data_IF_557747582945
#
_entry.id   IF_557747582945
#
_cell.length_a   1.000
_cell.length_b   1.000
_cell.length_c   1.000
_cell.angle_alpha   90.00
_cell.angle_beta   90.00
_cell.angle_gamma   90.00
#
_symmetry.space_group_name_H-M   'P 1'
#
loop_
_entity.id
_entity.type
_entity.pdbx_description
1 polymer ?
#
# COMPACT_ATOMS: atom_id res chain seq x y z
N UNK A 1 -23.93 -15.36 26.05
CA UNK A 1 -24.00 -13.75 25.35
C UNK A 1 -22.83 -13.16 25.25
N UNK A 2 -21.93 -12.66 26.67
CA UNK A 2 -21.30 -11.33 26.75
C UNK A 2 -19.77 -12.17 25.26
N UNK A 3 -19.42 -13.68 25.40
CA UNK A 3 -18.35 -14.35 24.81
C UNK A 3 -19.14 -13.97 23.09
N UNK A 4 -20.20 -14.54 22.97
CA UNK A 4 -20.45 -14.57 21.77
C UNK A 4 -20.45 -13.19 20.41
N UNK A 5 -21.20 -12.26 21.60
CA UNK A 5 -21.20 -10.81 21.30
C UNK A 5 -19.49 -10.13 21.14
N UNK A 6 -18.31 -10.62 21.71
CA UNK A 6 -16.98 -10.25 21.67
C UNK A 6 -16.60 -11.13 20.56
N UNK A 7 -17.13 -12.17 20.33
CA UNK A 7 -16.62 -13.41 18.74
C UNK A 7 -17.14 -12.58 17.75
N UNK A 8 -18.01 -11.84 17.93
CA UNK A 8 -18.67 -11.10 16.24
C UNK A 8 -17.75 -9.78 16.53
N UNK A 9 -17.91 -9.05 17.38
CA UNK A 9 -17.04 -7.73 17.95
C UNK A 9 -15.93 -8.14 16.93
N UNK A 10 -14.67 -8.80 17.67
CA UNK A 10 -13.15 -8.68 17.02
C UNK A 10 -13.27 -9.72 15.40
N UNK A 11 -14.27 -10.39 15.04
CA UNK A 11 -14.39 -10.79 13.74
C UNK A 11 -14.63 -9.82 12.55
N UNK A 12 -15.67 -8.90 12.94
CA UNK A 12 -15.86 -7.73 12.39
C UNK A 12 -14.69 -6.42 12.31
N UNK A 13 -14.15 -6.42 13.53
CA UNK A 13 -12.98 -5.68 13.33
C UNK A 13 -11.39 -6.36 12.63
N UNK A 14 -11.55 -7.49 12.82
CA UNK A 14 -10.70 -8.29 12.00
C UNK A 14 -10.83 -8.03 10.74
N UNK A 15 -12.42 -8.08 9.91
CA UNK A 15 -12.50 -7.60 8.37
C UNK A 15 -12.24 -6.42 8.16
N UNK A 16 -12.88 -5.44 9.21
CA UNK A 16 -12.58 -3.86 8.64
C UNK A 16 -10.99 -3.44 8.32
N UNK A 17 -10.36 -3.86 9.50
CA UNK A 17 -8.92 -3.73 9.32
C UNK A 17 -8.55 -4.44 8.54
N UNK A 18 -8.75 -5.58 7.99
CA UNK A 18 -8.38 -5.77 6.97
C UNK A 18 -8.53 -5.65 5.55
N UNK A 19 -9.63 -5.00 5.12
CA UNK A 19 -10.18 -4.14 4.38
C UNK A 19 -9.49 -2.16 4.31
N UNK A 20 -8.62 -2.38 5.00
CA UNK A 20 -7.41 -1.27 4.64
C UNK A 20 -6.60 -1.80 3.25
N UNK A 21 -7.36 -1.21 2.13
CA UNK A 21 -5.81 -1.74 0.84
C UNK A 21 -4.45 -0.51 1.19
N UNK A 22 -3.88 -0.84 1.77
CA UNK A 22 -2.47 -0.71 2.28
C UNK A 22 -2.10 -0.16 0.70
N UNK A 23 -1.65 -1.09 -0.48
CA UNK A 23 -1.19 -0.76 -1.67
C UNK A 23 -1.60 0.54 -2.99
N UNK A 24 -3.01 0.78 -2.23
CA UNK A 24 -3.88 2.01 -2.57
C UNK A 24 -3.08 3.15 -2.29
N UNK A 25 -3.34 3.24 -0.72
CA UNK A 25 -3.12 4.33 0.22
C UNK A 25 -1.88 4.85 -0.42
N UNK A 26 -0.75 3.85 -0.20
CA UNK A 26 0.44 4.21 -0.29
C UNK A 26 0.74 5.10 -1.40
N UNK A 27 0.33 4.01 -2.61
CA UNK A 27 0.64 4.78 -4.18
C UNK A 27 -0.34 6.72 -4.67
N UNK A 28 -1.47 6.37 -3.79
CA UNK A 28 -2.17 7.43 -3.44
C UNK A 28 -1.58 8.82 -2.89
N UNK A 29 -0.81 8.43 -1.65
CA UNK A 29 -0.08 9.22 -0.19
C UNK A 29 1.45 9.80 -1.41
N UNK A 30 2.09 8.93 -2.39
CA UNK A 30 3.29 9.43 -3.19
C UNK A 30 3.12 9.51 -4.09
N UNK A 31 1.99 9.85 -4.58
CA UNK A 31 1.88 10.28 -6.41
C UNK A 31 2.38 8.84 -7.24
N UNK A 32 2.41 7.52 -7.06
CA UNK A 32 2.64 6.42 -7.38
C UNK A 32 1.49 5.94 -8.49
N UNK A 33 1.67 5.05 -9.44
CA UNK A 33 0.57 4.52 -10.27
C UNK A 33 -0.12 3.39 -9.27
N UNK A 34 -1.56 3.68 -9.59
CA UNK A 34 -2.59 2.73 -8.95
C UNK A 34 -2.15 1.01 -9.45
N UNK A 35 -1.95 1.01 -8.26
CA UNK A 35 -1.29 -0.79 -8.60
C UNK A 35 -2.50 -2.11 -8.93
N UNK A 36 -3.83 -1.49 -9.08
CA UNK A 36 -5.35 -2.63 -9.64
C UNK A 36 -5.27 -2.24 -11.00
N UNK A 37 -4.62 -1.15 -11.59
CA UNK A 37 -4.38 -0.93 -13.25
C UNK A 37 -2.89 -1.10 -13.56
N UNK A 38 -2.53 -1.30 -12.94
CA UNK A 38 -0.49 -1.44 -13.63
C UNK A 38 -0.31 -2.52 -13.06
N UNK A 39 0.97 -3.23 -13.80
CA UNK A 39 1.84 -3.73 -13.90
C UNK A 39 0.96 -5.54 -13.68
N UNK A 40 0.67 -5.87 -12.45
CA UNK A 40 0.17 -7.40 -12.07
C UNK A 40 -1.20 -7.20 -11.78
N UNK A 41 -1.70 -5.87 -11.45
CA UNK A 41 -3.06 -5.84 -11.57
C UNK A 41 -3.19 -6.34 -10.11
N UNK A 42 -2.70 -6.42 -9.23
CA UNK A 42 -3.31 -6.96 -7.38
C UNK A 42 -2.37 -5.92 -7.12
N UNK A 43 -3.33 -5.20 -5.68
CA UNK A 43 -2.66 -3.99 -5.08
C UNK A 43 -1.58 -4.68 -3.78
N UNK A 44 -0.79 -5.46 -3.84
CA UNK A 44 -0.14 -5.88 -2.94
C UNK A 44 1.62 -5.59 -2.96
N UNK A 45 2.39 -5.78 -1.80
CA UNK A 45 3.53 -5.74 -2.13
C UNK A 45 4.68 -5.84 -3.01
N UNK A 46 4.37 -6.95 -3.54
CA UNK A 46 5.43 -7.79 -4.64
C UNK A 46 4.64 -6.66 -6.10
N UNK A 47 3.74 -6.34 -6.36
CA UNK A 47 3.18 -5.68 -7.39
C UNK A 47 3.92 -4.14 -7.26
N UNK A 48 4.31 -3.40 -6.12
CA UNK A 48 4.45 -2.36 -5.96
C UNK A 48 5.92 -2.13 -6.00
N UNK A 49 7.01 -3.10 -5.49
CA UNK A 49 7.88 -3.57 -5.42
C UNK A 49 8.30 -3.51 -7.58
N UNK A 50 7.74 -3.76 -8.10
CA UNK A 50 8.03 -4.27 -9.24
C UNK A 50 7.87 -2.37 -10.10
N UNK A 51 6.85 -2.02 -9.57
CA UNK A 51 6.36 -0.27 -9.88
C UNK A 51 6.70 0.80 -9.63
N UNK A 52 7.17 0.55 -7.51
CA UNK A 52 8.10 1.83 -7.50
C UNK A 52 9.29 1.62 -6.36
N UNK A 53 9.75 0.21 -6.55
CA UNK A 53 11.23 0.01 -5.59
C UNK A 53 11.21 -0.58 -4.82
N UNK A 54 11.68 -0.96 -4.02
CA UNK A 54 11.66 -1.48 -2.23
C UNK A 54 11.46 -1.18 -1.40
N UNK A 55 11.47 0.26 -1.14
CA UNK A 55 11.20 1.35 0.38
C UNK A 55 9.49 1.34 0.23
N UNK A 56 8.74 1.33 -1.26
CA UNK A 56 7.26 1.72 -1.18
C UNK A 56 6.62 0.41 -0.90
N UNK A 57 7.32 -0.84 -1.62
CA UNK A 57 6.94 -2.49 -1.21
C UNK A 57 6.86 -2.72 -0.09
N UNK A 58 8.22 -2.46 1.23
CA UNK A 58 8.60 -2.35 2.48
C UNK A 58 7.42 -2.04 3.24
N UNK A 59 6.75 -0.67 2.97
CA UNK A 59 6.47 0.10 3.45
C UNK A 59 4.80 -0.94 3.62
N UNK A 60 3.95 -0.98 2.70
CA UNK A 60 2.78 -1.70 1.80
C UNK A 60 2.90 -3.14 2.64
N UNK A 61 3.80 -3.92 2.56
CA UNK A 61 4.55 -5.05 2.83
C UNK A 61 4.16 -5.17 4.53
N UNK A 62 4.71 -4.11 5.40
CA UNK A 62 4.71 -3.41 6.71
C UNK A 62 3.54 -3.40 7.16
N UNK A 63 2.35 -2.65 6.99
CA UNK A 63 1.12 -2.15 6.56
C UNK A 63 0.36 -3.11 6.47
N UNK A 64 0.22 -4.34 5.26
CA UNK A 64 -0.04 -5.61 4.90
C UNK A 64 0.13 -6.49 6.42
N UNK A 65 0.95 -6.48 7.04
CA UNK A 65 1.53 -7.89 7.97
C UNK A 65 0.34 -6.99 9.61
N UNK A 66 0.51 -5.98 9.57
CA UNK A 66 0.52 -4.89 10.89
C UNK A 66 -1.09 -5.14 11.15
N UNK A 67 -2.34 -4.55 9.26
CA UNK A 67 -3.65 -5.03 9.72
C UNK A 67 -3.82 -6.53 9.95
N UNK A 68 -3.05 -7.70 9.58
CA UNK A 68 -3.41 -8.73 9.66
C UNK A 68 -3.07 -9.15 11.92
N UNK A 69 -1.92 -8.80 12.01
CA UNK A 69 -1.43 -8.78 13.44
C UNK A 69 -2.32 -8.43 14.48
N UNK A 70 -2.20 -7.05 14.31
CA UNK A 70 -3.38 -5.92 15.28
C UNK A 70 -4.72 -6.41 15.46
N UNK A 71 -5.36 -6.26 14.71
CA UNK A 71 -6.83 -6.79 15.53
C UNK A 71 -6.90 -8.24 15.90
N UNK A 72 -6.12 -9.44 15.22
CA UNK A 72 -5.85 -11.00 16.42
C UNK A 72 -4.86 -10.71 17.84
N UNK A 73 -3.70 -9.56 17.67
CA UNK A 73 -3.71 -9.30 19.25
C UNK A 73 -4.76 -8.50 19.99
N UNK A 74 -5.47 -7.65 19.74
CA UNK A 74 -6.63 -7.55 20.33
C UNK A 74 -7.85 -8.11 20.78
N UNK A 75 -7.60 -9.06 20.19
CA UNK A 75 -8.83 -10.09 20.32
C UNK A 75 -8.05 -11.15 21.30
N UNK A 76 -6.82 -11.28 21.42
CA UNK A 76 -5.99 -11.80 22.74
C UNK A 76 -6.21 -10.91 23.68
N UNK A 77 -6.19 -10.28 23.56
CA UNK A 77 -6.43 -9.15 24.61
C UNK A 77 -7.90 -9.25 25.59
N UNK A 78 -8.81 -9.24 24.62
CA UNK A 78 -10.13 -8.91 25.24
C UNK A 78 -10.48 -10.72 25.52
N UNK A 79 -9.76 -11.55 25.63
CA UNK A 79 -10.14 -13.07 26.40
C UNK A 79 -10.37 -14.00 24.89
N UNK A 80 -10.41 -13.44 23.65
CA UNK A 80 -11.12 -14.54 22.89
C UNK A 80 -10.85 -15.61 22.48
N UNK A 81 -11.37 -16.73 22.65
CA UNK A 81 -10.84 -18.40 22.81
C UNK A 81 -10.01 -18.85 21.35
N UNK A 82 -9.67 -19.74 21.18
CA UNK A 82 -8.60 -20.33 19.94
C UNK A 82 -9.79 -19.95 18.31
N UNK A 83 -10.73 -20.96 18.54
CA UNK A 83 -11.52 -20.76 17.39
C UNK A 83 -12.10 -19.00 16.75
N UNK A 84 -12.25 -17.87 17.89
CA UNK A 84 -12.75 -17.04 17.48
C UNK A 84 -11.10 -16.12 17.08
N UNK A 85 -10.33 -16.23 17.46
CA UNK A 85 -9.16 -15.42 17.31
C UNK A 85 -8.87 -16.05 15.32
N UNK A 86 -8.69 -17.96 15.42
CA UNK A 86 -8.83 -18.08 13.75
C UNK A 86 -9.70 -17.73 13.16
N UNK A 87 -10.96 -17.44 13.32
CA UNK A 87 -12.12 -16.95 12.26
C UNK A 87 -11.61 -15.63 12.28
N UNK A 88 -10.61 -14.65 13.63
CA UNK A 88 -10.55 -13.45 13.21
C UNK A 88 -9.02 -13.48 12.29
N UNK A 89 -8.40 -14.27 12.23
CA UNK A 89 -7.66 -13.92 11.09
C UNK A 89 -8.22 -14.74 10.04
N UNK A 90 -9.06 -15.34 9.58
CA UNK A 90 -9.63 -15.53 8.51
C UNK A 90 -10.30 -14.32 8.17
N UNK A 91 -11.06 -13.38 8.68
CA UNK A 91 -11.77 -12.40 8.59
C UNK A 91 -10.56 -11.14 8.07
N UNK A 92 -9.46 -11.05 8.68
CA UNK A 92 -8.70 -10.25 8.01
C UNK A 92 -7.91 -10.50 6.91
N UNK A 93 -7.88 -11.52 6.53
CA UNK A 93 -7.41 -12.07 5.19
C UNK A 93 -8.56 -11.79 3.91
N UNK A 94 -9.85 -12.12 4.48
CA UNK A 94 -11.00 -12.28 3.69
C UNK A 94 -11.07 -10.43 3.68
N UNK A 95 -11.01 -9.46 4.64
CA UNK A 95 -10.81 -8.30 4.03
C UNK A 95 -10.13 -7.93 3.64
N UNK A 96 -8.67 -8.28 3.54
CA UNK A 96 -8.08 -7.65 2.50
C UNK A 96 -7.89 -8.25 0.85
N UNK A 97 -8.38 -9.08 0.54
CA UNK A 97 -9.49 -9.88 -0.36
C UNK A 97 -10.29 -9.46 -0.78
N UNK A 98 -11.28 -8.85 0.18
CA UNK A 98 -12.94 -8.15 -0.57
C UNK A 98 -12.52 -7.07 0.25
N UNK A 99 -12.05 -6.18 0.29
CA UNK A 99 -11.89 -4.44 1.18
C UNK A 99 -13.23 -4.17 1.04
N UNK A 100 -13.98 -3.87 1.80
CA UNK A 100 -15.37 -3.18 1.91
C UNK A 100 -15.14 -1.53 1.17
N UNK A 101 -13.78 -0.59 1.76
CA UNK A 101 -13.98 0.31 1.52
C UNK A 101 -12.95 0.86 0.14
N UNK A 102 -12.97 -0.69 -0.97
CA UNK A 102 -12.13 -0.03 -1.86
C UNK A 102 -13.08 -1.42 -2.55
N UNK A 103 -14.24 -1.34 -3.30
CA UNK A 103 -15.01 -1.95 -3.81
C UNK A 103 -14.96 -3.58 -3.92
N UNK A 104 -14.01 -3.90 -3.36
CA UNK A 104 -13.74 -5.28 -2.93
C UNK A 104 -13.45 -6.00 -3.73
N UNK A 105 -12.40 -5.13 -3.99
CA UNK A 105 -11.41 -5.49 -5.36
C UNK A 105 -9.85 -5.11 -4.54
N UNK A 106 -9.27 -6.17 -3.89
CA UNK A 106 -8.31 -6.60 -2.66
C UNK A 106 -7.07 -7.79 -3.36
N UNK A 107 -6.53 -7.41 -2.57
CA UNK A 107 -5.05 -8.20 -2.82
C UNK A 107 -5.27 -9.99 -2.84
N UNK A 108 -4.20 -10.64 -2.75
CA UNK A 108 -4.21 -12.23 -2.20
C UNK A 108 -4.10 -12.61 -1.02
N UNK A 109 -3.33 -11.53 0.34
CA UNK A 109 -3.51 -11.53 1.29
C UNK A 109 -2.82 -12.39 2.29
N UNK A 110 -1.60 -13.07 1.29
CA UNK A 110 -0.49 -13.55 1.65
C UNK A 110 0.38 -12.62 3.00
N UNK A 111 0.33 -11.38 3.20
CA UNK A 111 0.95 -10.75 3.53
C UNK A 111 0.21 -10.80 5.16
N UNK A 112 -0.72 -10.02 4.92
CA UNK A 112 -2.06 -10.39 6.12
C UNK A 112 -2.02 -11.82 6.86
N UNK A 113 -2.34 -12.72 6.36
CA UNK A 113 -2.24 -13.92 7.02
C UNK A 113 -0.95 -14.12 7.62
N UNK A 114 0.32 -14.10 7.18
CA UNK A 114 1.37 -14.10 7.90
C UNK A 114 1.12 -13.39 9.48
N UNK A 115 0.83 -11.37 9.34
CA UNK A 115 0.45 -10.74 10.10
C UNK A 115 -0.27 -11.77 11.10
N UNK A 116 -1.50 -12.44 10.95
CA UNK A 116 -2.40 -13.10 11.59
C UNK A 116 -1.96 -14.23 12.11
N UNK A 117 -0.86 -14.73 11.90
CA UNK A 117 -1.03 -16.21 12.06
C UNK A 117 0.36 -15.93 13.33
N UNK A 118 1.15 -14.65 13.10
CA UNK A 118 2.26 -14.60 14.27
C UNK A 118 1.24 -13.85 15.47
N UNK A 119 0.03 -13.14 14.83
CA UNK A 119 -1.09 -12.90 15.91
C UNK A 119 -1.77 -13.68 16.83
N UNK A 120 -2.17 -15.06 15.99
CA UNK A 120 -2.92 -15.84 16.20
C UNK A 120 -1.93 -16.85 17.68
N UNK A 121 -0.61 -17.11 16.63
CA UNK A 121 0.34 -18.02 17.48
C UNK A 121 1.66 -17.62 17.30
N UNK A 122 2.63 -17.09 17.57
CA UNK A 122 3.76 -16.65 17.57
C UNK A 122 4.85 -17.18 16.42
N UNK A 123 4.60 -18.99 17.09
CA UNK A 123 5.55 -19.73 16.35
C UNK A 123 4.49 -20.35 14.86
N UNK A 124 3.45 -20.14 14.96
CA UNK A 124 2.72 -20.50 13.57
C UNK A 124 3.16 -19.53 12.59
N UNK A 125 2.97 -18.56 12.50
CA UNK A 125 3.68 -17.25 12.29
C UNK A 125 4.87 -17.61 11.71
N UNK A 126 5.85 -17.50 12.97
CA UNK A 126 7.18 -17.75 12.25
C UNK A 126 7.52 -18.83 10.99
N UNK A 127 6.53 -20.03 11.29
CA UNK A 127 7.06 -21.18 10.38
C UNK A 127 6.77 -20.77 9.40
N UNK A 128 5.28 -20.32 9.20
CA UNK A 128 4.73 -20.00 8.05
C UNK A 128 5.80 -18.69 7.38
N UNK A 129 6.17 -17.95 8.05
CA UNK A 129 7.81 -17.12 7.23
C UNK A 129 8.74 -17.48 6.97
N UNK A 130 9.21 -18.60 7.62
CA UNK A 130 10.53 -19.16 7.50
C UNK A 130 10.44 -20.19 6.19
N UNK A 131 9.32 -20.86 6.07
CA UNK A 131 8.87 -21.31 5.08
C UNK A 131 9.15 -20.58 3.31
N UNK A 132 8.27 -19.34 3.72
CA UNK A 132 7.84 -18.37 2.41
C UNK A 132 9.29 -18.13 2.27
N UNK A 133 10.25 -17.70 3.48
CA UNK A 133 11.69 -17.23 2.91
C UNK A 133 12.67 -18.31 2.42
N UNK A 134 12.42 -19.76 2.69
CA UNK A 134 12.75 -21.05 2.40
C UNK A 134 12.56 -20.97 0.76
N UNK A 135 11.30 -21.15 0.45
CA UNK A 135 11.13 -21.41 -0.63
C UNK A 135 11.54 -20.43 -1.79
N UNK A 136 11.25 -19.15 -1.18
CA UNK A 136 11.85 -17.76 -2.22
C UNK A 136 13.06 -17.99 -2.20
N UNK A 137 13.60 -17.81 -1.08
CA UNK A 137 15.68 -18.05 -1.75
C UNK A 137 15.85 -19.14 -2.47
N UNK A 138 15.47 -19.86 -1.94
CA UNK A 138 15.79 -21.14 -3.28
C UNK A 138 15.61 -21.46 -4.69
N UNK A 139 14.19 -20.98 -4.75
CA UNK A 139 13.40 -21.00 -6.08
C UNK A 139 13.15 -20.09 -6.64
N UNK A 140 12.90 -18.65 -6.41
CA UNK A 140 13.18 -17.33 -6.52
C UNK A 140 11.68 -17.09 -7.28
N UNK A 141 10.58 -18.09 -6.98
CA UNK A 141 9.14 -17.77 -7.08
C UNK A 141 8.42 -17.16 -6.00
N UNK A 142 7.92 -15.75 -5.77
CA UNK A 142 7.36 -15.37 -5.02
C UNK A 142 5.98 -15.88 -4.57
N UNK A 143 5.15 -16.43 -5.55
CA UNK A 143 3.86 -17.34 -5.79
C UNK A 143 4.31 -18.94 -5.12
N UNK A 144 5.35 -19.28 -5.64
CA UNK A 144 5.36 -20.75 -5.72
C UNK A 144 5.55 -20.42 -3.59
N UNK A 145 6.44 -19.61 -3.15
CA UNK A 145 6.77 -19.34 -1.65
C UNK A 145 5.43 -18.88 -0.99
N UNK A 146 4.20 -18.44 -1.46
CA UNK A 146 3.00 -17.96 -1.03
C UNK A 146 1.99 -19.32 -0.84
N UNK A 147 2.15 -19.71 -1.86
CA UNK A 147 1.26 -21.32 -2.26
C UNK A 147 2.14 -22.49 -0.92
N UNK A 148 3.32 -22.50 -0.76
CA UNK A 148 3.83 -23.95 -0.09
C UNK A 148 3.34 -23.21 0.96
N UNK A 149 3.79 -21.45 1.60
CA UNK A 149 3.53 -21.65 3.44
C UNK A 149 2.13 -21.58 3.84
N UNK A 150 0.87 -21.18 2.55
CA UNK A 150 0.03 -21.47 3.39
C UNK A 150 -0.84 -22.32 2.80
N UNK A 151 -0.72 -23.32 2.50
CA UNK A 151 -0.41 -24.75 2.35
C UNK A 151 -0.26 -25.74 3.62
N UNK A 152 0.92 -25.21 3.76
CA UNK A 152 2.15 -25.15 5.27
C UNK A 152 0.74 -24.87 6.40
N UNK A 153 0.58 -23.82 6.69
CA UNK A 153 -0.12 -23.18 8.15
C UNK A 153 -1.26 -24.21 9.01
N UNK A 154 -2.24 -24.77 7.88
CA UNK A 154 -3.05 -25.65 8.78
C UNK A 154 -2.77 -26.73 10.01
N UNK A 155 -1.95 -27.14 8.70
CA UNK A 155 -0.74 -28.54 9.38
C UNK A 155 -0.23 -28.27 10.65
N UNK A 156 0.84 -26.91 10.50
CA UNK A 156 2.03 -26.65 11.80
C UNK A 156 1.06 -26.40 12.86
N UNK A 157 -0.52 -25.29 13.10
CA UNK A 157 -1.10 -25.46 13.74
C UNK A 157 -1.98 -26.65 14.81
N UNK A 158 -1.42 -28.03 13.62
CA UNK A 158 -1.51 -29.26 14.50
C UNK A 158 -0.83 -29.24 15.70
N UNK A 159 0.14 -29.06 15.27
CA UNK A 159 1.66 -29.13 16.29
C UNK A 159 1.31 -28.11 17.87
N UNK A 160 0.46 -27.39 17.28
CA UNK A 160 -0.08 -26.10 18.63
C UNK A 160 -1.18 -26.69 19.62
N UNK A 161 -0.90 -26.55 21.08
CA UNK A 161 -2.25 -26.30 21.75
C UNK A 161 -3.75 -25.81 20.73
N UNK A 162 -4.57 -26.67 21.45
CA UNK A 162 -5.66 -25.61 20.37
C UNK A 162 -5.61 -26.39 18.68
N UNK A 163 -4.79 -26.82 18.69
CA UNK A 163 -4.64 -26.57 17.00
C UNK A 163 -6.04 -27.44 15.84
N UNK A 164 -6.34 -28.42 16.68
CA UNK A 164 -7.89 -29.06 16.20
C UNK A 164 -8.72 -28.16 15.79
N UNK A 165 -8.94 -27.36 16.74
CA UNK A 165 -10.23 -25.97 16.70
C UNK A 165 -9.47 -24.79 15.96
N UNK A 166 -8.45 -24.60 15.71
CA UNK A 166 -7.57 -23.90 14.65
C UNK A 166 -7.64 -24.25 13.08
N UNK A 167 -7.43 -25.41 12.63
CA UNK A 167 -7.62 -25.98 11.67
C UNK A 167 -8.42 -25.44 10.79
N UNK A 168 -10.02 -25.42 10.99
CA UNK A 168 -10.43 -25.82 9.94
C UNK A 168 -10.66 -23.59 9.44
N UNK A 169 -10.69 -22.59 10.03
CA UNK A 169 -10.42 -21.45 9.76
C UNK A 169 -8.84 -21.44 8.79
N UNK A 170 -8.26 -21.68 8.98
CA UNK A 170 -6.40 -21.78 8.80
C UNK A 170 -6.64 -22.88 6.95
N UNK A 171 -7.47 -23.73 7.32
CA UNK A 171 -7.64 -24.38 5.96
C UNK A 171 -8.28 -23.30 5.10
N UNK A 172 -9.63 -22.51 4.96
CA UNK A 172 -9.93 -22.00 4.19
C UNK A 172 -9.08 -20.54 4.03
N UNK A 173 -8.51 -20.14 5.07
CA UNK A 173 -7.51 -19.06 4.23
C UNK A 173 -6.24 -19.89 3.45
N UNK A 174 -5.78 -20.62 3.65
CA UNK A 174 -5.48 -21.37 2.52
C UNK A 174 -5.94 -21.86 1.20
N UNK A 175 -7.16 -22.34 1.55
CA UNK A 175 -8.00 -22.59 -0.04
C UNK A 175 -8.28 -21.32 -0.63
N UNK A 176 -8.49 -20.02 0.10
CA UNK A 176 -9.10 -18.79 -0.75
C UNK A 176 -7.54 -17.99 -1.11
N UNK A 177 -6.15 -18.19 -0.67
CA UNK A 177 -4.95 -18.10 -1.36
C UNK A 177 -4.76 -18.37 -2.29
N UNK A 178 -5.13 -19.89 -2.14
CA UNK A 178 -4.50 -21.07 -3.44
C UNK A 178 -5.76 -20.50 -4.70
N UNK A 179 -7.19 -20.02 -4.27
CA UNK A 179 -7.82 -19.87 -5.41
C UNK A 179 -7.03 -18.52 -6.06
N UNK A 180 -6.77 -17.62 -5.20
CA UNK A 180 -6.41 -16.18 -5.59
C UNK A 180 -4.80 -16.41 -6.46
N UNK A 181 -4.33 -17.46 -6.37
CA UNK A 181 -3.22 -17.66 -7.02
C UNK A 181 -3.29 -18.49 -8.36
N UNK A 182 -4.53 -18.50 -8.78
CA UNK A 182 -4.85 -19.62 -10.02
C UNK A 182 -4.17 -18.71 -10.83
N UNK A 183 -4.07 -17.63 -11.41
CA UNK A 183 -3.50 -17.23 -12.25
C UNK A 183 -1.74 -17.42 -12.47
N UNK A 184 -0.92 -17.45 -11.44
CA UNK A 184 0.27 -17.62 -10.79
C UNK A 184 0.48 -18.76 -10.91
N UNK A 185 -0.66 -20.19 -10.44
CA UNK A 185 -0.15 -21.39 -10.83
C UNK A 185 0.03 -21.55 -12.02
N UNK A 186 -1.12 -21.16 -12.89
CA UNK A 186 -0.76 -21.50 -14.54
C UNK A 186 0.10 -20.97 -15.17
N UNK A 187 0.95 -19.45 -14.84
CA UNK A 187 2.07 -19.10 -15.08
C UNK A 187 3.26 -20.13 -14.73
N UNK A 188 3.21 -20.45 -13.86
CA UNK A 188 4.28 -21.80 -12.82
C UNK A 188 4.31 -22.79 -13.87
N UNK A 189 3.19 -23.21 -14.49
CA UNK A 189 3.11 -24.47 -15.42
C UNK A 189 3.73 -24.15 -16.36
N UNK A 190 3.23 -23.31 -17.15
CA UNK A 190 3.63 -22.57 -18.42
C UNK A 190 5.08 -22.00 -18.43
N UNK A 191 5.70 -21.89 -17.33
CA UNK A 191 6.91 -20.90 -17.25
C UNK A 191 7.33 -20.09 -17.30
N UNK A 192 5.81 -19.29 -17.06
CA UNK A 192 5.94 -17.70 -17.50
C UNK A 192 5.80 -16.73 -16.12
N UNK A 193 6.02 -17.28 -14.82
CA UNK A 193 5.92 -16.46 -14.03
C UNK A 193 7.24 -15.87 -13.48
N UNK A 194 6.79 -14.14 -13.13
CA UNK A 194 8.15 -13.67 -13.09
C UNK A 194 9.01 -14.39 -11.76
N UNK A 195 10.48 -14.19 -11.98
CA UNK A 195 11.22 -14.59 -11.12
C UNK A 195 11.73 -13.30 -9.79
N UNK A 196 11.83 -13.24 -8.19
CA UNK A 196 11.96 -11.94 -7.74
C UNK A 196 13.97 -12.03 -7.96
N UNK A 197 13.71 -10.82 -8.42
CA UNK A 197 15.49 -9.68 -8.90
C UNK A 197 15.86 -9.08 -7.22
N UNK A 198 16.73 -9.58 -6.75
CA UNK A 198 17.60 -8.85 -5.96
C UNK A 198 18.34 -7.76 -6.42
N UNK A 199 17.73 -6.93 -7.06
CA UNK A 199 18.77 -6.35 -7.73
C UNK A 199 20.03 -5.03 -6.75
N UNK A 200 20.99 -5.39 -6.77
CA UNK A 200 21.82 -4.34 -6.31
C UNK A 200 21.99 -2.96 -6.56
N UNK A 201 21.61 -2.77 -7.97
CA UNK A 201 21.77 -1.25 -8.10
C UNK A 201 21.18 -0.66 -8.32
N UNK A 202 19.31 -1.14 -7.63
CA UNK A 202 18.68 0.15 -7.04
C UNK A 202 19.41 0.79 -5.89
N UNK A 203 20.21 0.04 -5.35
CA UNK A 203 21.00 0.82 -3.63
C UNK A 203 22.21 1.71 -3.96
N UNK A 204 22.93 1.13 -4.74
CA UNK A 204 23.82 1.63 -5.39
C UNK A 204 23.42 2.83 -6.28
N UNK A 205 22.30 3.03 -7.28
CA UNK A 205 21.56 4.41 -7.84
C UNK A 205 21.27 4.75 -7.11
N UNK A 206 20.24 4.91 -5.95
CA UNK A 206 19.47 5.56 -4.79
C UNK A 206 21.07 6.19 -3.92
N UNK A 207 22.22 5.55 -3.70
CA UNK A 207 23.15 6.26 -3.28
C UNK A 207 23.91 6.95 -3.71
N UNK A 208 23.90 6.31 -4.89
CA UNK A 208 25.20 7.74 -5.71
C UNK A 208 23.93 8.79 -5.90
N UNK A 209 22.60 8.18 -6.50
CA UNK A 209 21.87 10.06 -6.59
C UNK A 209 21.84 10.31 -5.39
N UNK A 210 22.11 10.26 -4.12
CA UNK A 210 21.78 11.20 -2.92
C UNK A 210 23.00 11.68 -2.64
N UNK A 211 24.49 11.10 -3.30
CA UNK A 211 25.48 11.43 -2.74
C UNK A 211 26.08 12.71 -4.23
N UNK A 212 25.57 12.50 -5.08
CA UNK A 212 25.51 13.49 -6.25
C UNK A 212 24.45 14.35 -5.89
N UNK A 213 23.67 14.75 -5.34
CA UNK A 213 22.53 15.72 -4.53
C UNK A 213 23.75 16.55 -3.93
N UNK A 214 24.00 15.79 -2.68
CA UNK A 214 25.15 16.35 -1.80
C UNK A 214 26.45 16.79 -2.12
N UNK A 215 26.86 16.54 -3.62
CA UNK A 215 28.02 17.50 -4.09
C UNK A 215 27.51 18.49 -4.43
N UNK A 216 26.67 18.19 -5.27
CA UNK A 216 25.76 19.18 -5.71
C UNK A 216 25.73 20.48 -4.87
N UNK A 217 25.33 20.29 -4.30
CA UNK A 217 24.88 21.14 -2.55
C UNK A 217 25.69 21.63 -2.46
N UNK A 218 26.63 20.87 -2.29
CA UNK A 218 28.16 21.71 -1.65
C UNK A 218 28.83 22.68 -2.62
N UNK A 219 28.77 22.32 -3.68
CA UNK A 219 29.30 23.14 -5.21
C UNK A 219 28.47 24.69 -4.97
N UNK A 220 27.41 24.39 -5.03
CA UNK A 220 26.64 25.93 -4.98
C UNK A 220 26.91 26.71 -3.67
N UNK A 221 27.50 25.78 -2.25
CA UNK A 221 27.65 26.61 -1.62
C UNK A 221 29.19 27.19 -1.39
N UNK A 222 29.74 26.21 -2.20
CA UNK A 222 31.38 26.81 -2.36
C UNK A 222 31.52 27.92 -3.47
N UNK A 223 31.01 27.77 -4.03
CA UNK A 223 30.36 29.37 -5.55
C UNK A 223 30.02 30.41 -4.94
N UNK A 224 28.98 30.27 -3.87
CA UNK A 224 28.34 31.69 -2.98
C UNK A 224 29.47 31.82 -2.31
N UNK A 225 29.76 30.84 -1.65
CA UNK A 225 31.41 31.69 -0.77
C UNK A 225 32.25 32.42 -1.39
N UNK A 226 33.02 31.79 -2.40
CA UNK A 226 34.03 32.24 -3.18
C UNK A 226 33.24 33.48 -4.53
N UNK A 227 31.87 34.18 -4.28
CA UNK A 227 31.41 35.15 -5.27
C UNK A 227 31.43 36.28 -4.04
N UNK A 228 31.08 36.28 -2.47
CA UNK A 228 31.05 36.98 -2.24
C UNK A 228 32.20 38.03 -1.38
N UNK A 229 31.94 39.15 -2.07
CA UNK A 229 32.67 40.46 -2.27
C UNK A 229 33.43 40.51 -0.78
N UNK A 230 34.87 40.91 -0.71
CA UNK A 230 35.76 40.78 0.59
C UNK A 230 35.05 41.59 1.78
N UNK A 231 35.27 41.53 2.75
CA UNK A 231 34.52 42.31 3.31
C UNK A 231 35.11 43.41 3.70
N UNK A 232 34.99 45.10 3.08
CA UNK A 232 34.77 46.37 2.84
C UNK A 232 35.45 46.85 4.25
N UNK A 233 37.29 46.79 4.35
CA UNK A 233 37.41 47.54 5.61
C UNK A 233 37.08 48.77 6.20
N UNK A 234 37.05 48.76 7.13
CA UNK A 234 35.94 49.85 8.26
C UNK A 234 37.10 51.49 8.07
N UNK A 235 36.72 51.73 6.97
CA UNK A 235 37.03 53.20 6.09
C UNK A 235 37.06 54.18 8.32
N UNK A 236 38.51 54.75 8.50
CA UNK A 236 38.50 56.01 9.09
C UNK A 236 37.42 56.97 9.26
N UNK A 237 37.18 57.76 10.26
CA UNK A 237 36.88 59.04 10.24
C UNK A 237 37.66 59.89 10.32
N UNK A 238 37.03 61.17 8.73
CA UNK A 238 37.72 62.56 9.28
C UNK A 238 36.98 63.30 8.19
N UNK A 239 36.04 63.85 8.79
CA UNK A 239 36.23 65.29 9.46
C UNK A 239 36.97 66.15 8.49
N UNK A 240 36.44 66.98 7.47
CA UNK A 240 35.61 67.97 7.57
C UNK A 240 35.50 69.16 6.55
N UNK A 241 34.11 70.10 6.71
CA UNK A 241 33.87 70.91 6.01
C UNK A 241 34.49 71.34 4.15
N UNK A 242 33.12 72.06 4.17
CA UNK A 242 32.33 73.22 4.16
C UNK A 242 31.65 73.38 2.84
N UNK A 243 30.38 73.85 2.94
CA UNK A 243 29.93 74.74 2.10
C UNK A 243 29.34 74.65 0.30
N UNK A 244 28.28 75.25 -0.03
CA UNK A 244 27.48 75.41 -0.26
C UNK A 244 26.22 75.23 -1.03
N UNK A 245 25.26 75.17 -1.11
CA UNK A 245 24.37 76.02 -1.05
C UNK A 245 23.32 76.58 -2.44
N UNK A 246 22.41 76.19 -3.35
CA UNK A 246 21.30 76.62 -3.36
C UNK A 246 20.48 75.99 -4.25
N UNK A 247 19.27 75.37 -4.78
CA UNK A 247 18.20 75.99 -4.34
C UNK A 247 16.76 75.32 -4.95
N UNK A 248 15.87 74.93 -5.03
CA UNK A 248 14.49 75.15 -6.03
C UNK A 248 14.30 74.30 -6.75
N UNK A 249 12.96 73.29 -6.71
CA UNK A 249 11.94 73.77 -6.43
C UNK A 249 10.87 71.88 -6.96
N UNK A 250 9.92 72.31 -5.70
CA UNK A 250 8.40 72.03 -5.60
C UNK A 250 8.03 70.64 -5.97
N UNK A 251 7.53 69.80 -5.27
CA UNK A 251 6.01 68.94 -4.78
C UNK A 251 5.16 69.26 -5.80
N UNK A 252 3.46 69.02 -6.05
CA UNK A 252 3.32 68.26 -5.02
C UNK A 252 2.20 66.66 -5.41
N UNK A 253 1.89 66.00 -4.44
CA UNK A 253 0.77 64.99 -4.41
C UNK A 253 0.05 64.22 -5.35
N UNK A 254 -0.63 63.38 -4.51
CA UNK A 254 -1.63 62.40 -4.54
C UNK A 254 -1.60 61.10 -5.58
N UNK A 255 -1.88 59.76 -5.55
CA UNK A 255 -2.65 59.55 -4.61
C UNK A 255 -3.76 58.51 -5.22
N UNK A 256 -4.61 57.43 -5.09
CA UNK A 256 -5.54 56.72 -5.08
C UNK A 256 -5.25 55.02 -5.17
N UNK A 257 -5.80 54.18 -4.07
CA UNK A 257 -6.12 53.33 -3.94
C UNK A 257 -7.01 52.97 -5.54
N UNK A 258 -6.66 51.56 -5.45
CA UNK A 258 -8.22 50.38 -5.74
C UNK A 258 -7.22 48.76 -6.59
N UNK A 259 -8.11 47.86 -5.44
CA UNK A 259 -8.23 46.51 -5.86
C UNK A 259 -9.00 46.53 -7.43
N UNK A 260 -8.59 44.90 -8.39
CA UNK A 260 -9.59 44.74 -9.06
C UNK A 260 -10.28 43.03 -8.00
N UNK A 261 -11.28 42.70 -8.76
CA UNK A 261 -11.61 41.31 -8.42
C UNK A 261 -11.47 40.24 -9.37
N UNK A 262 -11.74 39.07 -9.34
CA UNK A 262 -11.97 37.87 -10.08
C UNK A 262 -13.08 38.42 -11.25
N UNK A 263 -12.58 37.14 -12.52
CA UNK A 263 -13.93 37.19 -13.59
C UNK A 263 -14.54 35.11 -13.04
N UNK A 264 -15.45 34.66 -13.83
CA UNK A 264 -16.28 33.97 -14.12
C UNK A 264 -16.75 34.22 -15.19
N UNK A 265 -17.12 32.53 -15.92
CA UNK A 265 -18.14 32.31 -16.88
C UNK A 265 -17.66 31.44 -17.45
N UNK A 266 -18.72 29.94 -17.08
CA UNK A 266 -20.04 29.79 -18.17
C UNK A 266 -19.44 28.57 -19.30
N UNK A 267 -20.16 27.78 -19.88
CA UNK A 267 -21.54 26.91 -19.94
C UNK A 267 -20.61 25.42 -21.07
N UNK A 268 -21.72 24.64 -20.77
CA UNK A 268 -23.08 23.94 -21.25
C UNK A 268 -22.61 22.56 -21.57
N UNK A 269 -23.84 21.87 -20.64
CA UNK A 269 -24.79 20.79 -21.53
C UNK A 269 -26.00 20.51 -21.13
N UNK A 270 -27.00 19.87 -22.07
CA UNK A 270 -28.09 19.76 -21.57
C UNK A 270 -28.67 18.45 -21.97
N UNK A 271 -29.97 17.85 -21.47
CA UNK A 271 -30.55 16.64 -22.32
C UNK A 271 -30.63 15.19 -21.74
N UNK A 272 -31.05 14.24 -20.95
CA UNK A 272 -32.51 14.37 -20.73
C UNK A 272 -32.67 12.50 -20.89
N UNK A 273 -33.66 11.63 -20.11
CA UNK A 273 -33.92 10.38 -19.57
C UNK A 273 -35.21 9.99 -20.95
N UNK A 274 -35.11 8.89 -20.91
CA UNK A 274 -36.54 8.16 -20.74
C UNK A 274 -36.63 7.42 -22.10
N UNK A 275 -37.04 5.77 -21.45
CA UNK A 275 -37.80 4.64 -21.79
C UNK A 275 -37.25 4.42 -23.42
N UNK A 276 -37.93 2.65 -23.08
CA UNK A 276 -38.79 1.78 -23.17
C UNK A 276 -38.49 0.31 -23.60
N UNK A 277 -38.71 -0.53 -23.11
CA UNK A 277 -39.68 -1.96 -23.21
C UNK A 277 -39.03 -2.76 -24.81
N UNK A 278 -38.89 -4.19 -23.84
CA UNK A 278 -39.36 -5.60 -24.23
C UNK A 278 -38.65 -6.31 -25.75
N UNK A 279 -39.27 -7.30 -25.45
CA UNK A 279 -39.46 -8.98 -25.74
C UNK A 279 -38.76 -9.60 -26.98
N UNK A 280 -38.21 -10.61 -26.94
CA UNK A 280 -38.77 -11.83 -27.37
C UNK A 280 -37.57 -13.05 -27.15
N UNK A 281 -37.67 -14.08 -26.67
CA UNK A 281 -39.00 -15.33 -26.70
C UNK A 281 -38.64 -16.11 -27.73
N UNK A 282 -38.05 -16.91 -28.23
CA UNK A 282 -38.24 -17.73 -29.17
C UNK A 282 -37.57 -18.94 -29.12
N UNK A 283 -37.95 -20.00 -28.60
CA UNK A 283 -37.64 -21.41 -29.36
C UNK A 283 -36.43 -22.02 -29.79
N UNK A 284 -35.96 -23.24 -29.68
CA UNK A 284 -37.14 -24.07 -29.36
C UNK A 284 -36.47 -25.81 -28.96
N UNK A 285 -37.22 -26.91 -28.58
CA UNK A 285 -37.09 -27.63 -29.21
C UNK A 285 -35.60 -28.41 -28.88
N UNK A 286 -35.47 -30.05 -28.83
CA UNK A 286 -36.53 -30.94 -28.06
C UNK A 286 -35.10 -32.25 -27.76
N UNK A 287 -35.64 -33.15 -27.10
CA UNK A 287 -36.48 -34.67 -26.81
C UNK A 287 -35.22 -35.58 -26.53
N UNK A 288 -35.51 -36.16 -25.68
CA UNK A 288 -35.31 -37.90 -25.78
C UNK A 288 -34.15 -38.07 -24.58
N UNK A 289 -34.56 -38.54 -23.17
CA UNK A 289 -34.56 -39.82 -23.14
C UNK A 289 -33.91 -41.29 -23.67
N UNK A 290 -33.94 -42.45 -22.60
CA UNK A 290 -32.28 -42.47 -21.76
C UNK A 290 -31.98 -43.91 -21.60
N UNK A 291 -31.19 -43.81 -20.93
CA UNK A 291 -30.27 -45.25 -20.40
C UNK A 291 -29.74 -45.38 -19.89
#
# INVERSE_FOLDING_TARGET
MLSGLLSLFVVVVGYLAGSVCSAVIVSRIFSLPDPRITGSQNPGATNVLRLAGKKYAAIVLLADVLKGLLPVLLAQLLGAGPITLSFTCLAAVMGHMYPIFFGFRGGKGVATAMGAFLGLHFMLGVLVIATWLLVANFLRYSSLASIVSMVMAPWYALFIPNGLLMFPPLFFIALFILYKHRDNITRLIDRQEPKIQFSRSSLREEISATLLEEEKEQELEQAQITTAPPPSLPAEPASTAKAEVKKVRKKPTAGKTTTPKVPKKTTDKASKTSADKTSKKSSSKTAKKPS
#
